data_IF_409224392550
#
_entry.id   IF_409224392550
#
_cell.length_a   1.000
_cell.length_b   1.000
_cell.length_c   1.000
_cell.angle_alpha   90.00
_cell.angle_beta   90.00
_cell.angle_gamma   90.00
#
_symmetry.space_group_name_H-M   'P 1'
#
loop_
_entity.id
_entity.type
_entity.pdbx_description
1 polymer ?
#
# COMPACT_ATOMS: atom_id res chain seq x y z
N UNK A 1 0.31 -16.65 -22.99
CA UNK A 1 1.52 -17.33 -23.00
C UNK A 1 1.18 -18.33 -22.08
N UNK A 2 2.20 -19.27 -22.59
CA UNK A 2 2.12 -20.77 -21.59
C UNK A 2 2.37 -20.13 -20.26
N UNK A 3 1.91 -20.82 -19.49
CA UNK A 3 2.30 -20.36 -17.65
C UNK A 3 3.53 -21.40 -17.48
N UNK A 4 4.52 -21.06 -17.57
CA UNK A 4 5.76 -21.71 -17.26
C UNK A 4 5.79 -21.84 -15.82
N UNK A 5 5.22 -23.26 -15.21
CA UNK A 5 5.71 -23.22 -13.49
C UNK A 5 7.01 -23.51 -13.30
N UNK A 6 7.81 -23.07 -12.99
CA UNK A 6 8.97 -23.39 -12.03
C UNK A 6 8.73 -24.75 -11.42
N UNK A 7 9.90 -25.70 -11.34
CA UNK A 7 9.89 -26.94 -10.26
C UNK A 7 10.34 -26.19 -8.74
N UNK A 8 10.45 -26.74 -8.01
CA UNK A 8 10.98 -26.41 -6.60
C UNK A 8 12.40 -26.46 -6.73
N UNK A 9 12.91 -27.37 -7.27
CA UNK A 9 14.44 -27.41 -7.71
C UNK A 9 14.82 -25.83 -8.67
N UNK A 10 14.10 -25.63 -9.56
CA UNK A 10 14.37 -24.49 -10.45
C UNK A 10 14.49 -23.63 -9.82
N UNK A 11 13.45 -23.26 -8.94
CA UNK A 11 13.21 -22.17 -8.00
C UNK A 11 14.18 -21.82 -6.94
N UNK A 12 15.15 -22.76 -6.60
CA UNK A 12 16.48 -22.71 -5.70
C UNK A 12 17.87 -22.39 -6.24
N UNK A 13 17.86 -22.52 -7.56
CA UNK A 13 18.84 -22.21 -8.15
C UNK A 13 18.84 -20.78 -9.18
N UNK A 14 17.57 -20.26 -8.99
CA UNK A 14 16.91 -19.09 -9.73
C UNK A 14 18.01 -18.34 -9.50
N UNK A 15 18.79 -17.59 -8.18
CA UNK A 15 19.67 -16.83 -7.70
C UNK A 15 20.53 -17.03 -8.59
N UNK A 16 21.33 -18.39 -8.31
CA UNK A 16 22.75 -18.32 -8.96
C UNK A 16 22.61 -17.77 -10.61
N UNK A 17 21.58 -18.46 -11.49
CA UNK A 17 21.14 -17.87 -12.69
C UNK A 17 21.07 -16.30 -12.78
N UNK A 18 20.99 -15.54 -11.58
CA UNK A 18 20.88 -14.06 -11.87
C UNK A 18 22.19 -13.71 -11.18
N UNK A 19 23.29 -14.30 -9.95
CA UNK A 19 24.66 -13.77 -9.66
C UNK A 19 24.19 -13.16 -8.72
N UNK A 20 23.02 -13.37 -7.64
CA UNK A 20 22.91 -13.23 -6.66
C UNK A 20 22.36 -14.56 -5.50
N UNK A 21 22.94 -14.04 -4.08
CA UNK A 21 23.20 -14.65 -3.15
C UNK A 21 20.88 -15.55 -2.97
N UNK A 22 20.42 -14.63 -2.90
CA UNK A 22 18.64 -14.71 -2.82
C UNK A 22 17.67 -14.17 -3.72
N UNK A 23 16.75 -14.92 -3.93
CA UNK A 23 15.38 -14.38 -4.90
C UNK A 23 14.29 -13.67 -3.69
N UNK A 24 13.99 -12.27 -3.83
CA UNK A 24 12.94 -11.16 -3.47
C UNK A 24 11.93 -12.14 -3.85
N UNK A 25 10.79 -12.99 -3.76
CA UNK A 25 9.38 -12.48 -4.53
C UNK A 25 8.55 -11.97 -3.88
N UNK A 26 7.65 -11.06 -4.72
CA UNK A 26 6.38 -10.10 -4.59
C UNK A 26 5.20 -10.13 -5.23
N UNK A 27 4.43 -9.68 -5.13
CA UNK A 27 3.43 -9.93 -5.50
C UNK A 27 2.53 -9.58 -7.32
N UNK A 28 3.04 -8.11 -7.46
CA UNK A 28 3.61 -7.49 -8.70
C UNK A 28 4.61 -6.59 -9.34
N UNK A 29 4.59 -5.97 -10.61
CA UNK A 29 5.51 -5.42 -10.79
C UNK A 29 5.96 -3.95 -10.22
N UNK A 30 4.37 -3.60 -9.72
CA UNK A 30 4.60 -1.91 -8.77
C UNK A 30 5.36 -2.29 -7.62
N UNK A 31 4.91 -3.72 -7.20
CA UNK A 31 6.04 -4.09 -5.79
C UNK A 31 7.76 -4.52 -5.94
N UNK A 32 7.91 -4.83 -7.44
CA UNK A 32 9.31 -5.20 -7.56
C UNK A 32 10.18 -3.71 -7.85
N UNK A 33 9.09 -2.71 -8.37
CA UNK A 33 10.16 -1.04 -8.15
C UNK A 33 10.05 -0.94 -6.97
N UNK A 34 9.05 -0.80 -5.96
CA UNK A 34 9.00 -0.29 -4.44
C UNK A 34 10.24 -1.05 -3.71
N UNK A 35 10.24 -2.68 -3.76
CA UNK A 35 11.10 -3.44 -2.87
C UNK A 35 12.60 -3.48 -3.69
N UNK A 36 12.66 -3.18 -4.49
CA UNK A 36 14.09 -2.73 -5.22
C UNK A 36 14.80 -1.75 -4.66
N UNK A 37 13.88 -0.50 -4.57
CA UNK A 37 14.01 0.94 -4.21
C UNK A 37 14.08 0.77 -2.29
N UNK A 38 13.58 -0.28 -1.77
CA UNK A 38 13.71 -0.25 -0.52
C UNK A 38 15.29 -1.07 -0.02
N UNK A 39 15.57 -2.02 -0.94
CA UNK A 39 16.70 -2.31 -0.47
C UNK A 39 18.26 -1.86 -1.07
N UNK A 40 17.83 -0.29 -1.73
CA UNK A 40 19.20 0.09 -2.32
C UNK A 40 18.77 1.47 -1.07
N UNK A 41 17.80 1.76 -0.58
CA UNK A 41 17.71 2.99 0.55
C UNK A 41 18.21 2.67 1.83
N UNK A 42 18.66 1.40 1.61
CA UNK A 42 19.02 0.27 3.05
C UNK A 42 20.35 -0.35 2.68
N UNK A 43 20.83 -0.31 1.20
CA UNK A 43 22.28 -0.82 0.52
C UNK A 43 22.65 -2.09 1.38
N UNK A 44 21.08 -2.81 0.87
CA UNK A 44 20.88 -4.28 1.09
C UNK A 44 21.79 -4.88 -0.14
N UNK A 45 22.42 -5.45 -0.41
CA UNK A 45 22.81 -5.95 -1.68
C UNK A 45 22.52 -7.72 -1.82
N UNK A 46 22.67 -8.34 -3.26
CA UNK A 46 22.77 -9.62 -3.05
C UNK A 46 21.40 -10.46 -3.61
N UNK A 47 20.39 -9.45 -3.48
CA UNK A 47 19.23 -9.89 -3.52
C UNK A 47 18.70 -9.70 -4.97
N UNK A 48 17.70 -10.64 -6.14
CA UNK A 48 16.87 -10.06 -7.32
C UNK A 48 15.27 -9.94 -6.86
N UNK A 49 14.69 -9.14 -7.24
CA UNK A 49 13.52 -8.93 -6.63
C UNK A 49 12.93 -9.32 -7.87
N UNK A 50 11.79 -9.98 -7.44
CA UNK A 50 10.85 -10.94 -9.30
C UNK A 50 9.58 -11.43 -8.41
N UNK A 51 8.21 -10.34 -9.23
CA UNK A 51 6.87 -10.47 -9.35
C UNK A 51 6.56 -12.09 -9.62
N UNK A 52 5.16 -12.34 -8.81
CA UNK A 52 4.52 -13.85 -8.86
C UNK A 52 3.62 -13.69 -9.37
N UNK A 53 3.04 -12.65 -10.16
CA UNK A 53 2.00 -12.32 -10.63
C UNK A 53 0.73 -13.01 -10.06
N UNK A 54 0.34 -12.52 -8.47
CA UNK A 54 -0.80 -12.08 -7.78
C UNK A 54 -0.41 -12.86 -6.21
N UNK A 55 -1.35 -12.53 -5.63
CA UNK A 55 -1.95 -12.64 -4.18
C UNK A 55 -1.94 -14.36 -3.90
N UNK A 56 -2.39 -15.23 -4.78
CA UNK A 56 -2.78 -16.57 -4.87
C UNK A 56 -0.99 -17.19 -5.05
N UNK A 57 -0.42 -16.44 -5.99
CA UNK A 57 1.03 -17.27 -5.90
C UNK A 57 1.71 -16.77 -5.09
N UNK A 58 1.79 -15.81 -4.47
CA UNK A 58 2.29 -15.01 -3.09
C UNK A 58 1.77 -16.75 -2.15
N UNK A 59 1.13 -17.02 -1.84
CA UNK A 59 0.55 -17.62 -0.42
C UNK A 59 0.98 -19.18 -1.19
N UNK A 60 1.34 -19.52 -2.31
CA UNK A 60 2.06 -20.60 -2.45
C UNK A 60 3.61 -20.69 -2.34
N UNK A 61 4.32 -19.99 -2.62
CA UNK A 61 5.45 -19.15 -2.38
C UNK A 61 5.85 -19.62 -0.88
N UNK A 62 5.03 -18.40 0.16
CA UNK A 62 4.66 -18.79 1.70
C UNK A 62 4.77 -19.83 1.90
N UNK A 63 4.39 -20.74 1.50
CA UNK A 63 3.63 -22.26 1.50
C UNK A 63 5.13 -23.17 1.67
N UNK A 64 5.78 -22.95 0.63
CA UNK A 64 7.22 -23.85 0.18
C UNK A 64 8.49 -23.37 1.00
N UNK A 65 8.22 -21.84 1.27
CA UNK A 65 9.31 -21.48 2.17
C UNK A 65 9.07 -22.04 3.67
N UNK A 66 8.09 -21.75 4.27
CA UNK A 66 7.28 -22.71 5.64
C UNK A 66 8.33 -23.84 5.40
N UNK A 67 7.53 -24.94 4.36
CA UNK A 67 7.60 -26.19 4.32
C UNK A 67 9.31 -26.32 3.95
N UNK A 68 10.31 -25.43 3.77
CA UNK A 68 11.42 -25.76 3.73
C UNK A 68 11.77 -26.22 2.00
N UNK A 69 10.88 -25.98 1.11
CA UNK A 69 10.86 -26.02 -0.13
C UNK A 69 12.05 -25.40 -1.24
N UNK A 70 11.32 -23.96 -0.09
CA UNK A 70 12.23 -22.87 -1.14
C UNK A 70 13.01 -22.11 -0.64
N UNK A 71 14.01 -22.00 -0.70
CA UNK A 71 15.39 -21.26 0.44
C UNK A 71 14.93 -19.60 -0.85
N UNK A 72 14.40 -19.02 0.13
CA UNK A 72 14.09 -17.48 -0.44
C UNK A 72 13.01 -16.98 0.49
N UNK A 73 12.81 -15.16 -0.03
CA UNK A 73 12.42 -14.65 0.46
C UNK A 73 11.24 -13.92 -0.03
N UNK A 74 9.96 -14.11 0.54
CA UNK A 74 9.11 -13.03 -0.04
C UNK A 74 8.83 -11.52 0.48
N UNK A 75 8.21 -10.82 -0.39
CA UNK A 75 7.66 -9.64 0.45
C UNK A 75 6.23 -8.88 0.04
N UNK A 76 5.45 -8.65 0.57
CA UNK A 76 3.59 -8.71 0.24
C UNK A 76 3.37 -7.58 1.38
N UNK A 77 2.19 -7.01 0.46
CA UNK A 77 1.30 -6.06 1.02
C UNK A 77 0.66 -6.67 2.79
N UNK A 78 1.12 -5.67 4.03
CA UNK A 78 0.41 -6.59 5.12
C UNK A 78 -0.80 -6.54 5.35
N UNK A 79 -2.23 -6.41 4.20
CA UNK A 79 -3.34 -6.07 5.02
C UNK A 79 -3.70 -5.58 5.31
N UNK A 80 -4.44 -6.47 6.74
CA UNK A 80 -5.21 -6.19 8.24
C UNK A 80 -3.95 -6.99 8.83
N UNK A 81 -2.87 -7.47 8.96
CA UNK A 81 -2.38 -8.49 9.88
C UNK A 81 -1.70 -8.31 10.70
N UNK A 82 -1.12 -6.76 10.32
CA UNK A 82 -0.53 -6.11 11.80
C UNK A 82 -1.71 -5.47 13.03
N UNK A 83 -3.42 -5.23 12.22
CA UNK A 83 -3.93 -4.89 13.05
C UNK A 83 -4.51 -6.13 14.08
N UNK A 84 -4.89 -7.45 12.77
CA UNK A 84 -5.11 -8.83 13.38
C UNK A 84 -4.21 -9.40 14.26
N UNK A 85 -2.98 -9.17 15.01
CA UNK A 85 -1.92 -9.73 15.73
C UNK A 85 -1.59 -10.77 14.74
N UNK A 86 -1.29 -10.93 13.62
CA UNK A 86 -0.74 -12.34 12.92
C UNK A 86 0.85 -11.65 13.02
N UNK A 87 1.52 -12.67 13.52
CA UNK A 87 3.03 -12.74 12.99
C UNK A 87 3.41 -13.31 11.97
N UNK A 88 3.77 -12.54 10.94
CA UNK A 88 4.59 -12.75 9.51
C UNK A 88 5.86 -14.11 9.81
N UNK A 89 6.11 -15.10 9.20
CA UNK A 89 7.14 -16.05 9.05
C UNK A 89 8.25 -15.49 9.08
N UNK A 90 9.19 -15.54 9.57
CA UNK A 90 10.92 -14.78 9.89
C UNK A 90 11.08 -14.45 8.16
N UNK A 91 11.09 -15.22 6.85
CA UNK A 91 11.34 -15.29 5.34
C UNK A 91 9.65 -14.10 4.68
N UNK A 92 9.50 -13.52 5.38
CA UNK A 92 8.75 -12.67 5.05
C UNK A 92 8.57 -11.31 5.07
N UNK A 93 8.92 -10.44 4.05
CA UNK A 93 9.08 -8.67 4.47
C UNK A 93 7.32 -8.59 4.92
N UNK A 94 6.88 -7.53 4.90
CA UNK A 94 5.85 -6.79 5.14
C UNK A 94 5.31 -5.33 5.01
N UNK A 95 4.84 -4.43 4.07
CA UNK A 95 4.62 -3.21 4.11
C UNK A 95 4.33 -2.60 5.34
N UNK A 96 4.36 -1.17 6.01
CA UNK A 96 3.94 -0.72 7.11
C UNK A 96 2.81 -0.56 6.97
N UNK A 97 2.28 -0.10 6.12
CA UNK A 97 0.90 0.54 5.64
C UNK A 97 -0.21 -0.82 5.35
N UNK A 98 -1.98 -1.05 5.12
CA UNK A 98 -2.07 -1.68 4.27
C UNK A 98 -1.29 -2.48 3.24
N UNK A 99 -0.17 -1.42 2.48
CA UNK A 99 -0.01 -1.80 0.99
C UNK A 99 1.13 -0.80 1.36
N UNK A 100 2.18 -0.74 -0.29
CA UNK A 100 3.20 0.06 -0.30
C UNK A 100 2.63 0.96 -0.90
N UNK A 101 1.26 1.94 -1.31
CA UNK A 101 1.12 3.11 -1.54
C UNK A 101 0.23 3.94 -0.47
N UNK A 102 -0.09 3.33 0.91
CA UNK A 102 -0.09 3.63 2.07
C UNK A 102 1.71 4.56 2.72
N UNK A 103 2.16 4.50 1.90
CA UNK A 103 4.02 4.49 2.17
C UNK A 103 4.48 5.59 1.10
N UNK A 104 4.63 5.20 -0.11
CA UNK A 104 4.45 6.46 -1.38
C UNK A 104 3.55 7.55 -1.08
N UNK A 105 2.54 7.42 -0.99
CA UNK A 105 1.26 8.84 -0.94
C UNK A 105 1.29 9.35 0.33
N UNK A 106 2.57 9.85 0.93
CA UNK A 106 2.56 11.09 1.71
C UNK A 106 2.44 12.34 0.98
N UNK A 107 2.15 13.80 1.92
CA UNK A 107 2.05 14.86 1.45
C UNK A 107 3.15 15.39 0.49
N UNK A 108 4.53 15.02 0.93
CA UNK A 108 5.65 15.56 -0.08
C UNK A 108 5.71 15.24 -1.30
N UNK A 109 5.57 13.60 -1.50
CA UNK A 109 5.16 12.95 -2.70
C UNK A 109 4.08 13.79 -3.39
N UNK A 110 3.13 13.80 -3.11
CA UNK A 110 2.01 14.26 -3.99
C UNK A 110 1.83 15.64 -4.18
N UNK A 111 2.27 16.45 -3.09
CA UNK A 111 3.15 17.75 -3.93
C UNK A 111 4.03 18.09 -4.90
N UNK A 112 4.90 16.98 -4.68
CA UNK A 112 5.88 17.24 -5.82
C UNK A 112 5.25 16.67 -7.04
N UNK A 113 4.34 15.30 -7.30
CA UNK A 113 3.63 15.11 -7.92
C UNK A 113 2.84 16.14 -8.63
N UNK A 114 1.99 16.46 -8.03
CA UNK A 114 0.85 17.61 -8.60
C UNK A 114 1.96 19.14 -9.80
N UNK A 115 3.04 19.59 -8.71
CA UNK A 115 4.23 20.44 -9.59
C UNK A 115 4.34 19.38 -10.75
N UNK A 116 5.27 18.58 -10.64
CA UNK A 116 5.91 18.13 -11.84
C UNK A 116 5.03 17.82 -12.96
N UNK A 117 3.93 16.81 -13.01
CA UNK A 117 3.16 16.23 -13.89
C UNK A 117 1.92 17.40 -14.39
N UNK A 118 1.26 18.29 -13.74
CA UNK A 118 0.79 19.34 -13.69
C UNK A 118 1.25 20.33 -14.26
N UNK A 119 3.00 20.37 -14.04
CA UNK A 119 3.98 21.85 -14.73
C UNK A 119 3.49 23.26 -13.81
N UNK A 120 2.94 22.93 -12.81
CA UNK A 120 2.70 24.07 -11.88
C UNK A 120 3.60 24.95 -11.23
N UNK A 121 3.77 25.67 -10.58
CA UNK A 121 4.49 26.55 -10.01
C UNK A 121 4.26 26.17 -8.34
N UNK A 122 5.60 26.32 -7.91
CA UNK A 122 5.50 26.05 -6.45
C UNK A 122 4.80 27.04 -5.12
N UNK A 123 4.33 27.85 -5.69
CA UNK A 123 3.56 28.90 -5.02
C UNK A 123 2.33 28.72 -5.33
N UNK A 124 1.60 27.61 -6.13
CA UNK A 124 0.66 27.89 -6.15
C UNK A 124 -0.11 26.36 -5.69
N UNK A 125 1.09 25.30 -5.14
CA UNK A 125 0.84 23.88 -4.56
C UNK A 125 1.49 23.81 -2.89
N UNK A 126 0.42 24.20 -1.89
CA UNK A 126 0.75 23.84 -0.77
C UNK A 126 0.57 22.50 0.20
N UNK A 127 1.64 21.98 0.42
CA UNK A 127 1.71 20.90 1.62
C UNK A 127 0.11 21.03 2.36
N UNK A 128 0.23 21.99 2.82
CA UNK A 128 -0.84 22.45 4.04
C UNK A 128 -2.11 22.14 3.22
N UNK A 129 -2.74 22.32 2.21
CA UNK A 129 -3.96 22.42 1.94
C UNK A 129 -4.11 20.80 1.14
N UNK A 130 -2.99 20.18 1.01
CA UNK A 130 -3.09 18.72 0.28
C UNK A 130 -3.34 18.04 2.00
N UNK A 131 -2.80 18.09 2.95
CA UNK A 131 -3.02 17.70 4.39
C UNK A 131 -4.33 18.05 4.85
N UNK A 132 -4.80 18.94 4.47
CA UNK A 132 -6.33 19.44 5.40
C UNK A 132 -7.08 19.01 4.41
N UNK A 133 -6.83 18.47 2.97
CA UNK A 133 -7.87 17.76 2.38
C UNK A 133 -8.12 15.87 2.72
N UNK A 134 -6.42 15.68 2.78
CA UNK A 134 -6.55 14.04 3.43
C UNK A 134 -6.94 13.74 4.81
N UNK A 135 -7.14 14.89 5.82
CA UNK A 135 -7.29 14.70 7.08
C UNK A 135 -8.93 15.19 6.96
N UNK A 136 -9.06 15.84 6.12
CA UNK A 136 -11.32 15.76 5.86
C UNK A 136 -11.95 14.55 5.00
N UNK A 137 -10.88 13.99 4.09
CA UNK A 137 -11.27 12.66 3.36
C UNK A 137 -11.01 11.80 4.44
N UNK A 138 -9.91 11.65 5.25
CA UNK A 138 -10.04 10.09 5.74
C UNK A 138 -10.94 10.31 7.13
N UNK A 139 -11.72 11.43 7.54
CA UNK A 139 -12.34 11.64 8.04
C UNK A 139 -13.76 10.96 8.36
N UNK A 140 -13.87 11.24 6.96
CA UNK A 140 -15.35 11.10 5.91
C UNK A 140 -15.53 9.66 5.66
N UNK A 141 -14.54 8.76 5.91
CA UNK A 141 -14.24 7.53 5.26
C UNK A 141 -13.74 6.38 6.82
N UNK A 142 -13.58 7.44 8.17
CA UNK A 142 -13.02 6.42 9.29
C UNK A 142 -14.32 5.27 9.68
N UNK A 143 -15.17 5.57 9.67
CA UNK A 143 -15.65 4.58 10.25
C UNK A 143 -16.28 3.43 8.91
N UNK A 144 -15.95 3.55 7.88
CA UNK A 144 -16.35 2.78 6.91
C UNK A 144 -14.87 1.89 6.42
N UNK A 145 -13.40 2.86 6.74
CA UNK A 145 -12.42 2.04 6.85
C UNK A 145 -12.55 1.61 8.01
N UNK A 146 -12.53 1.49 9.42
CA UNK A 146 -12.51 0.47 10.38
C UNK A 146 -14.08 -0.17 10.26
N UNK A 147 -15.15 -0.61 9.79
CA UNK A 147 -15.80 -1.50 9.12
C UNK A 147 -15.34 -2.57 8.54
N UNK A 148 -14.30 -1.82 7.13
CA UNK A 148 -13.86 -2.91 6.24
C UNK A 148 -12.59 -3.54 6.60
N UNK A 149 -11.83 -3.27 8.12
CA UNK A 149 -11.37 -4.15 8.39
C UNK A 149 -11.77 -5.09 9.50
N UNK A 150 -12.72 -4.79 10.06
CA UNK A 150 -13.48 -5.27 11.03
C UNK A 150 -14.20 -6.79 9.90
N UNK A 151 -14.60 -6.48 8.81
CA UNK A 151 -15.27 -7.34 7.53
C UNK A 151 -14.11 -8.48 7.76
N UNK A 152 -12.79 -7.88 7.15
CA UNK A 152 -11.82 -8.87 6.51
C UNK A 152 -11.13 -10.20 7.76
N UNK A 153 -10.82 -9.21 9.05
CA UNK A 153 -10.23 -10.00 10.35
C UNK A 153 -11.10 -11.07 10.74
N UNK A 154 -12.39 -10.33 11.03
CA UNK A 154 -13.60 -12.05 11.09
C UNK A 154 -14.07 -12.55 9.78
N UNK A 155 -13.94 -12.55 8.66
CA UNK A 155 -14.36 -13.37 7.64
C UNK A 155 -15.40 -12.82 7.57
N UNK A 156 -16.00 -12.16 7.80
CA UNK A 156 -17.52 -11.11 7.49
C UNK A 156 -18.30 -11.43 5.85
N UNK A 157 -17.02 -11.36 4.85
CA UNK A 157 -17.46 -11.67 3.70
C UNK A 157 -18.50 -10.56 3.05
N UNK A 158 -18.55 -9.53 3.91
CA UNK A 158 -19.67 -8.37 3.47
C UNK A 158 -18.54 -7.46 2.45
N UNK A 159 -19.15 -6.55 1.47
CA UNK A 159 -18.54 -6.15 0.40
C UNK A 159 -18.45 -4.45 1.39
N UNK A 160 -17.65 -4.00 1.82
CA UNK A 160 -17.16 -2.39 2.58
C UNK A 160 -16.43 -1.21 1.47
N UNK A 161 -15.23 -1.45 1.89
CA UNK A 161 -14.74 -0.83 0.92
C UNK A 161 -14.06 -1.66 -0.69
N UNK A 162 -14.02 -1.29 -1.40
CA UNK A 162 -13.37 -1.82 -2.64
C UNK A 162 -12.22 -0.79 -3.45
N UNK A 163 -11.51 -1.34 -4.29
CA UNK A 163 -10.31 -0.77 -4.96
C UNK A 163 -10.58 0.64 -5.31
N UNK A 164 -11.69 1.31 -5.77
CA UNK A 164 -11.98 2.79 -6.41
C UNK A 164 -12.94 3.31 -5.46
N UNK A 165 -12.44 4.75 -5.00
CA UNK A 165 -13.32 5.94 -3.96
C UNK A 165 -14.57 6.22 -4.99
N UNK A 166 -14.08 5.97 -6.01
CA UNK A 166 -15.47 6.79 -7.29
C UNK A 166 -16.61 6.64 -6.86
N UNK A 167 -17.68 5.40 -6.50
CA UNK A 167 -18.57 4.69 -5.86
C UNK A 167 -19.04 5.97 -5.04
N UNK A 168 -18.68 6.44 -4.19
CA UNK A 168 -18.91 7.53 -2.96
C UNK A 168 -17.99 8.86 -3.20
N UNK A 169 -18.02 9.47 -4.41
CA UNK A 169 -17.46 10.56 -4.63
C UNK A 169 -18.75 11.20 -5.00
N UNK A 170 -18.95 12.66 -4.64
CA UNK A 170 -19.91 12.95 -5.35
C UNK A 170 -20.68 13.65 -6.51
N UNK A 171 -19.57 13.38 -7.50
CA UNK A 171 -19.80 12.75 -9.35
C UNK A 171 -18.55 12.11 -9.25
N UNK A 172 -18.44 11.51 -10.76
CA UNK A 172 -16.79 10.76 -11.03
C UNK A 172 -16.24 11.19 -11.20
N UNK A 173 -15.90 12.68 -11.32
CA UNK A 173 -14.63 13.50 -11.25
C UNK A 173 -14.34 14.17 -10.13
N UNK A 174 -15.22 13.94 -9.36
CA UNK A 174 -15.10 15.18 -8.19
C UNK A 174 -13.77 14.12 -7.04
N UNK A 175 -13.80 15.23 -6.32
CA UNK A 175 -12.18 14.73 -5.20
C UNK A 175 -13.31 14.82 -4.26
N UNK A 176 -14.21 15.58 -3.80
CA UNK A 176 -14.91 15.21 -2.80
C UNK A 176 -15.58 14.28 -2.33
N UNK A 177 -16.43 13.60 -1.13
CA UNK A 177 -16.98 12.60 -0.57
C UNK A 177 -18.53 12.78 -0.85
N UNK A 178 -19.22 12.01 -0.76
CA UNK A 178 -20.45 12.41 -1.00
C UNK A 178 -20.88 11.28 1.03
N UNK A 179 -21.16 12.08 1.58
CA UNK A 179 -21.94 11.59 2.72
C UNK A 179 -23.02 10.71 2.84
N UNK A 180 -24.10 10.56 2.14
CA UNK A 180 -25.03 10.44 1.92
C UNK A 180 -24.70 8.78 1.04
N UNK A 181 -23.70 8.58 0.83
CA UNK A 181 -23.38 7.30 0.00
C UNK A 181 -22.60 6.72 0.48
N UNK A 182 -21.61 7.41 1.58
CA UNK A 182 -20.63 6.49 2.53
C UNK A 182 -21.93 6.26 3.49
N UNK A 183 -22.76 6.87 4.20
CA UNK A 183 -23.59 6.43 5.38
C UNK A 183 -24.54 5.77 4.46
N UNK A 184 -24.96 5.48 3.44
CA UNK A 184 -25.98 4.38 2.90
C UNK A 184 -25.33 3.14 2.79
N UNK A 185 -23.70 2.76 2.82
CA UNK A 185 -23.09 1.90 2.74
C UNK A 185 -22.44 1.44 4.13
N UNK A 186 -22.89 2.06 5.22
CA UNK A 186 -23.24 1.24 6.64
C UNK A 186 -24.19 1.34 6.84
N UNK A 187 -25.08 0.91 6.20
CA UNK A 187 -26.44 0.77 6.56
C UNK A 187 -27.58 -0.90 7.09
N UNK A 188 -28.55 -0.79 7.53
CA UNK A 188 -29.00 -1.92 7.57
C UNK A 188 -28.49 -2.86 7.91
N UNK A 189 -28.34 -4.29 7.42
CA UNK A 189 -27.68 -5.58 7.61
C UNK A 189 -25.94 -5.66 8.08
N UNK A 190 -25.72 -4.71 6.80
CA UNK A 190 -23.74 -4.78 7.19
C UNK A 190 -23.31 -3.40 8.21
N UNK A 191 -24.63 -2.89 8.42
CA UNK A 191 -24.11 -1.94 10.18
C UNK A 191 -24.53 -3.20 10.87
N UNK A 192 -25.32 -3.50 11.30
CA UNK A 192 -25.32 -5.14 12.35
C UNK A 192 -24.89 -6.04 12.11
N UNK A 193 -23.53 -6.14 11.18
CA UNK A 193 -23.07 -7.10 11.24
C UNK A 193 -21.40 -6.58 11.89
N UNK A 194 -20.86 -5.50 11.12
CA UNK A 194 -19.75 -4.62 11.66
C UNK A 194 -19.76 -3.83 12.63
N UNK A 195 -20.53 -3.08 13.37
CA UNK A 195 -20.74 -2.52 14.42
C UNK A 195 -20.14 -2.83 16.12
N UNK A 196 -20.95 -4.38 16.19
CA UNK A 196 -20.73 -5.03 17.65
C UNK A 196 -19.03 -4.97 17.69
N UNK A 197 -17.95 -5.07 16.61
CA UNK A 197 -16.52 -5.44 16.45
C UNK A 197 -15.73 -4.21 16.29
N UNK A 198 -16.62 -2.85 15.81
CA UNK A 198 -15.89 -1.81 15.22
C UNK A 198 -14.43 -1.11 16.60
N UNK A 199 -15.38 -1.38 17.83
CA UNK A 199 -14.50 -0.46 18.92
C UNK A 199 -13.13 -1.27 19.65
N UNK A 200 -13.37 -3.15 19.22
CA UNK A 200 -12.29 -3.43 19.64
C UNK A 200 -11.39 -3.23 18.33
N UNK A 201 -11.31 -2.97 17.09
CA UNK A 201 -10.85 -3.15 15.67
C UNK A 201 -10.15 -1.53 16.02
N UNK A 202 -11.28 -0.40 16.68
CA UNK A 202 -10.27 0.85 17.02
C UNK A 202 -9.31 0.66 17.94
N UNK A 203 -9.09 -0.28 18.87
CA UNK A 203 -8.28 -0.37 19.92
C UNK A 203 -7.09 -1.37 19.30
N UNK A 204 -7.41 -1.79 18.30
CA UNK A 204 -6.41 -2.99 17.87
C UNK A 204 -5.13 -1.83 16.78
N UNK A 205 -6.09 -0.98 16.19
CA UNK A 205 -5.51 0.07 15.47
C UNK A 205 -4.49 1.37 15.90
N UNK A 206 -4.87 1.53 17.19
CA UNK A 206 -4.25 2.40 18.35
C UNK A 206 -3.10 1.52 18.95
N UNK A 207 -3.32 0.33 19.09
CA UNK A 207 -2.09 -0.40 19.73
C UNK A 207 -1.45 -0.77 18.85
N UNK A 208 -1.63 -0.81 17.57
CA UNK A 208 -0.34 -1.10 16.24
C UNK A 208 0.37 0.07 15.96
N UNK A 209 0.57 1.31 16.62
CA UNK A 209 0.88 2.50 16.04
C UNK A 209 0.81 3.17 15.08
N UNK A 210 -0.33 2.92 14.46
CA UNK A 210 -0.72 3.02 12.61
C UNK A 210 -1.88 3.67 13.01
N UNK A 211 -2.06 4.64 11.97
CA UNK A 211 -3.09 5.63 11.54
C UNK A 211 -3.87 5.34 10.31
N UNK A 212 -5.49 6.02 10.77
CA UNK A 212 -5.90 5.70 9.25
C UNK A 212 -5.60 5.54 8.37
N UNK A 213 -4.76 6.32 8.05
CA UNK A 213 -3.64 6.46 6.46
C UNK A 213 -3.14 5.10 6.15
N UNK A 214 -2.44 4.47 7.17
CA UNK A 214 -1.75 3.49 6.93
C UNK A 214 -2.91 2.82 6.61
N UNK A 215 -3.98 2.24 7.16
CA UNK A 215 -5.35 1.20 7.25
C UNK A 215 -6.02 1.51 6.26
N UNK A 216 -6.27 2.24 5.34
CA UNK A 216 -6.63 2.06 4.39
C UNK A 216 -6.36 1.97 3.05
N UNK A 217 -7.33 0.91 2.27
CA UNK A 217 -6.95 -0.17 1.70
C UNK A 217 -5.81 0.84 0.46
N UNK A 218 -4.65 0.35 0.09
CA UNK A 218 -3.90 1.24 -1.03
C UNK A 218 -4.78 1.58 -2.44
N UNK A 219 -5.13 0.96 -3.00
CA UNK A 219 -5.88 0.85 -3.94
C UNK A 219 -7.09 2.40 -3.95
N UNK A 220 -7.69 2.33 -2.79
CA UNK A 220 -8.74 3.06 -2.55
C UNK A 220 -8.41 4.44 -1.94
N UNK A 221 -7.12 4.88 -1.60
CA UNK A 221 -6.33 5.52 -0.90
C UNK A 221 -6.00 6.06 -2.63
N UNK A 222 -5.25 5.79 -3.84
CA UNK A 222 -4.21 6.14 -4.58
C UNK A 222 -5.73 6.52 -5.35
N UNK A 223 -6.57 5.56 -5.74
CA UNK A 223 -7.62 6.58 -6.33
C UNK A 223 -8.62 8.02 -6.14
N UNK A 224 -8.47 8.43 -4.62
CA UNK A 224 -8.45 9.43 -4.19
C UNK A 224 -7.57 10.61 -4.57
N UNK A 225 -6.33 10.13 -4.43
CA UNK A 225 -5.24 11.04 -4.60
C UNK A 225 -5.31 11.35 -6.05
N UNK A 226 -5.36 10.25 -6.34
CA UNK A 226 -5.49 10.63 -7.80
C UNK A 226 -6.33 11.66 -8.50
N UNK A 227 -7.14 11.97 -7.99
CA UNK A 227 -8.89 12.52 -8.31
C UNK A 227 -8.66 13.95 -7.88
N UNK A 228 -7.71 14.07 -6.57
CA UNK A 228 -7.38 15.23 -5.81
C UNK A 228 -5.93 15.62 -6.32
N UNK A 229 -5.29 15.14 -7.05
CA UNK A 229 -3.87 15.97 -7.72
C UNK A 229 -4.41 16.37 -9.16
N UNK A 230 -5.57 15.65 -9.99
CA UNK A 230 -5.84 15.94 -11.49
C UNK A 230 -6.89 16.86 -10.46
N UNK A 231 -7.81 17.28 -9.67
CA UNK A 231 -8.53 18.93 -9.57
C UNK A 231 -7.54 19.55 -9.42
N UNK A 232 -6.11 19.64 -8.74
CA UNK A 232 -5.56 20.39 -7.83
C UNK A 232 -4.51 20.71 -9.50
N UNK A 233 -3.77 20.16 -10.45
CA UNK A 233 -3.24 20.42 -11.47
C UNK A 233 -4.60 21.44 -12.34
N UNK A 234 -5.90 20.88 -12.47
CA UNK A 234 -6.80 21.95 -13.01
C UNK A 234 -6.67 23.33 -12.49
N UNK A 235 -7.17 23.62 -11.21
CA UNK A 235 -7.49 24.24 -10.42
C UNK A 235 -6.06 25.23 -10.20
N UNK A 236 -4.78 25.22 -10.70
CA UNK A 236 -3.63 25.66 -10.95
C UNK A 236 -3.80 26.47 -12.15
N UNK A 237 -4.80 25.80 -13.40
CA UNK A 237 -4.12 26.36 -14.64
C UNK A 237 -4.23 25.94 -15.69
N UNK A 238 -3.59 24.14 -15.17
CA UNK A 238 -3.14 23.35 -16.51
C UNK A 238 -4.09 22.62 -16.35
N UNK A 239 -4.08 22.71 -17.83
CA UNK A 239 -4.72 21.34 -19.01
C UNK A 239 -3.99 19.65 -18.84
N UNK A 240 -3.07 19.65 -18.08
CA UNK A 240 -2.36 18.25 -17.69
C UNK A 240 -3.03 17.35 -17.08
N UNK A 241 -2.67 16.24 -16.93
CA UNK A 241 -4.08 15.00 -16.01
C UNK A 241 -2.92 13.87 -15.86
N UNK A 242 -2.89 13.49 -14.80
CA UNK A 242 -1.82 12.67 -14.21
C UNK A 242 -2.57 11.10 -14.41
N UNK A 243 -1.80 10.40 -15.33
CA UNK A 243 -2.05 8.82 -15.44
C UNK A 243 -2.08 7.95 -13.79
N UNK A 244 -2.28 7.01 -14.09
CA UNK A 244 -1.96 5.90 -12.78
C UNK A 244 -0.30 5.75 -12.53
N UNK A 245 -0.01 5.34 -14.03
CA UNK A 245 1.38 5.00 -14.09
C UNK A 245 2.40 6.23 -13.48
N UNK A 246 1.84 7.53 -13.97
CA UNK A 246 2.96 8.85 -14.13
C UNK A 246 2.90 8.87 -12.33
N UNK A 247 1.62 9.06 -12.34
CA UNK A 247 1.52 9.60 -10.54
C UNK A 247 2.19 8.65 -9.59
N UNK A 248 2.19 7.00 -9.98
CA UNK A 248 2.74 6.54 -8.72
C UNK A 248 3.81 6.23 -9.14
N UNK A 249 5.05 6.52 -10.03
CA UNK A 249 5.83 6.65 -10.48
C UNK A 249 6.67 7.63 -10.00
N UNK A 250 6.12 8.86 -10.06
CA UNK A 250 6.55 9.93 -9.93
C UNK A 250 6.14 9.87 -8.17
N UNK A 251 5.70 9.33 -7.29
CA UNK A 251 5.70 9.27 -5.82
C UNK A 251 6.46 8.01 -5.24
N UNK A 252 7.01 6.88 -5.87
CA UNK A 252 7.89 6.00 -5.50
C UNK A 252 9.57 6.99 -5.73
N UNK A 253 9.18 7.43 -6.95
CA UNK A 253 10.64 8.68 -7.32
C UNK A 253 10.89 9.48 -6.21
N UNK A 254 9.92 10.08 -5.86
CA UNK A 254 9.82 11.09 -4.91
C UNK A 254 9.87 10.87 -2.98
N UNK A 255 9.27 9.67 -2.84
CA UNK A 255 9.31 8.83 -1.69
C UNK A 255 11.15 8.60 -1.58
N UNK A 256 11.67 7.58 -2.55
CA UNK A 256 13.40 7.62 -2.43
C UNK A 256 14.27 8.56 -2.00
N UNK A 257 13.85 10.04 -2.95
CA UNK A 257 14.35 11.26 -2.31
C UNK A 257 14.57 11.50 -0.69
N UNK A 258 13.12 11.53 -0.53
CA UNK A 258 12.35 12.38 0.46
C UNK A 258 12.12 11.48 1.79
N UNK A 259 12.46 10.34 1.78
CA UNK A 259 12.93 9.29 3.05
C UNK A 259 12.51 9.83 4.18
N UNK A 260 11.96 10.24 5.20
CA UNK A 260 12.25 10.44 6.52
C UNK A 260 12.59 9.37 7.31
N UNK A 261 13.75 9.98 7.72
CA UNK A 261 14.70 8.51 9.03
C UNK A 261 14.12 8.08 9.79
N UNK A 262 13.16 9.43 10.62
CA UNK A 262 12.11 9.93 11.83
C UNK A 262 10.78 8.83 11.56
N UNK A 263 10.41 8.60 10.50
CA UNK A 263 9.12 8.29 10.23
C UNK A 263 8.79 6.76 10.37
N UNK A 264 8.12 6.14 10.96
CA UNK A 264 7.83 5.17 11.34
C UNK A 264 7.74 4.01 10.10
N UNK A 265 7.73 4.52 8.88
CA UNK A 265 7.40 3.49 7.73
C UNK A 265 9.11 3.41 7.44
N UNK A 266 9.94 4.59 7.70
CA UNK A 266 11.55 4.24 7.33
C UNK A 266 11.82 3.17 8.28
N UNK A 267 11.40 3.61 9.71
CA UNK A 267 11.62 2.41 10.94
C UNK A 267 11.06 1.28 11.42
N UNK A 268 9.95 0.85 10.34
CA UNK A 268 9.52 -0.12 9.57
C UNK A 268 10.36 -0.77 8.88
N UNK A 269 10.40 -0.24 7.47
CA UNK A 269 11.30 -1.09 6.52
C UNK A 269 12.62 -1.64 7.00
N UNK A 270 13.53 -0.88 7.77
CA UNK A 270 14.89 -0.87 8.23
C UNK A 270 14.22 -2.12 8.97
N UNK A 271 13.39 -2.45 9.87
CA UNK A 271 13.35 -3.45 10.81
C UNK A 271 13.62 -4.65 9.60
N UNK A 272 12.45 -4.88 8.82
CA UNK A 272 12.32 -5.65 8.20
C UNK A 272 13.52 -6.41 6.93
N UNK A 273 14.61 -5.10 6.23
CA UNK A 273 15.50 -5.48 5.93
C UNK A 273 16.93 -5.85 7.03
N UNK A 274 16.68 -5.51 7.72
CA UNK A 274 17.43 -6.05 8.98
C UNK A 274 17.48 -7.48 8.53
N UNK A 275 16.38 -8.03 8.86
CA UNK A 275 16.12 -9.55 8.78
C UNK A 275 16.89 -10.11 7.37
N UNK A 276 17.03 -9.69 6.87
CA UNK A 276 17.66 -10.00 5.63
C UNK A 276 19.33 -10.15 5.68
N UNK A 277 19.52 -9.31 6.82
CA UNK A 277 21.36 -9.40 6.51
C UNK A 277 21.42 -10.44 8.01
N UNK A 278 20.58 -10.90 8.53
CA UNK A 278 20.60 -12.00 10.14
C UNK A 278 20.75 -12.68 9.16
N UNK A 279 20.23 -13.24 8.18
CA UNK A 279 20.56 -14.71 7.14
C UNK A 279 21.37 -14.84 6.66
N UNK A 280 22.02 -13.72 6.21
CA UNK A 280 23.50 -13.70 5.01
C UNK A 280 24.80 -13.66 6.10
#
# INVERSE_FOLDING_TARGET
MPNLSYSDDALNVLSDFYGVSHMLFVEGDDDVVFWEMILDIFDVRGFKVKAVDGKEEVEKYIAKIEGGLLDSWIAKDSDYSMIAGNSASDKVLVTYGHSIENSILNIKSVSKAIRSLGRVSISQVKEKDIKEWLDEFLDSFDKLIVADVVNDINGLGVRILGNNCTRFMTSEKSHNPCIRKIEGQLSGPVRATVEPHMDEVRTAIRKSGREIHDVVRGHFLFSAYLKYVNYRIKSAGSFKKASNDAFFSTCVVVFDQSVDRKSNHFLHYKREVEKLLSDA
#
